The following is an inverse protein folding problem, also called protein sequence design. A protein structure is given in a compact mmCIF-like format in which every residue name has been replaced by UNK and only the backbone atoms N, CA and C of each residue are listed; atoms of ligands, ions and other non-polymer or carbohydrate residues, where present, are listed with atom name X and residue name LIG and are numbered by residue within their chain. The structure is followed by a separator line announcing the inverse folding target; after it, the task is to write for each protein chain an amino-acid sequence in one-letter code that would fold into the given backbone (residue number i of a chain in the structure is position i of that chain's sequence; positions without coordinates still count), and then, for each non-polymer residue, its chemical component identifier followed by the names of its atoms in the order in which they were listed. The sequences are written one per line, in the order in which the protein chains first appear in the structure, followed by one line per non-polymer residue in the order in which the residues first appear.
data_IF_931241893993
#
_entry.id   IF_931241893993
#
_cell.length_a   1.000
_cell.length_b   1.000
_cell.length_c   1.000
_cell.angle_alpha   90.00
_cell.angle_beta   90.00
_cell.angle_gamma   90.00
#
_symmetry.space_group_name_H-M   'P 1'
#
loop_
_entity.id
_entity.type
_entity.pdbx_description
1 polymer ?
#
# COMPACT_ATOMS: atom_id res chain seq x y z
N UNK A 1 -10.55 3.30 -4.71
CA UNK A 1 -10.66 4.42 -4.37
C UNK A 1 -11.47 6.00 -5.48
N UNK A 2 -12.30 6.19 -5.26
CA UNK A 2 -12.57 7.17 -6.23
C UNK A 2 -12.47 8.82 -5.65
N UNK A 3 -11.76 9.14 -7.01
CA UNK A 3 -11.57 10.91 -6.85
C UNK A 3 -11.64 11.70 -8.05
N UNK A 4 -11.86 13.34 -7.63
CA UNK A 4 -12.35 13.72 -8.93
C UNK A 4 -13.46 14.53 -8.19
N UNK A 5 -13.90 15.71 -8.73
CA UNK A 5 -14.34 17.05 -8.34
C UNK A 5 -16.04 16.32 -8.12
N UNK A 6 -16.41 17.34 -6.75
CA UNK A 6 -17.90 17.13 -6.71
C UNK A 6 -18.91 17.36 -7.84
N UNK A 7 -19.96 16.77 -7.84
CA UNK A 7 -21.30 16.84 -8.21
C UNK A 7 -21.11 15.89 -10.04
N UNK A 8 -20.05 15.69 -10.15
CA UNK A 8 -19.34 14.73 -11.42
C UNK A 8 -20.23 13.21 -11.46
N UNK A 9 -20.69 12.83 -10.26
CA UNK A 9 -21.58 11.67 -10.32
C UNK A 9 -21.10 10.56 -9.68
N UNK A 10 -19.98 10.76 -9.16
CA UNK A 10 -19.09 9.42 -7.89
C UNK A 10 -19.75 8.22 -7.61
N UNK A 11 -20.64 8.79 -6.78
CA UNK A 11 -21.77 8.02 -6.06
C UNK A 11 -22.65 7.26 -6.87
N UNK A 12 -23.02 7.93 -7.58
CA UNK A 12 -24.46 7.54 -8.73
C UNK A 12 -23.57 6.35 -9.29
N UNK A 13 -22.34 6.24 -10.02
CA UNK A 13 -21.70 5.73 -10.75
C UNK A 13 -21.11 4.47 -9.56
N UNK A 14 -20.65 4.87 -8.45
CA UNK A 14 -20.33 3.48 -7.52
C UNK A 14 -21.54 2.43 -7.61
N UNK A 15 -23.05 2.70 -7.29
CA UNK A 15 -24.31 2.48 -6.82
C UNK A 15 -24.53 2.07 -8.15
N UNK A 16 -24.08 2.29 -9.61
CA UNK A 16 -24.00 1.53 -10.82
C UNK A 16 -23.49 0.47 -11.11
N UNK A 17 -22.55 0.74 -10.52
CA UNK A 17 -21.30 -0.40 -10.84
C UNK A 17 -21.74 -1.76 -10.19
N UNK A 18 -21.88 -1.55 -8.96
CA UNK A 18 -22.04 -2.61 -7.50
C UNK A 18 -23.56 -3.53 -7.23
N UNK A 19 -24.24 -2.31 -8.21
CA UNK A 19 -25.97 -2.40 -8.19
C UNK A 19 -26.40 -2.11 -6.77
N UNK A 20 -25.67 -1.90 -5.99
CA UNK A 20 -26.12 -1.58 -4.10
C UNK A 20 -25.85 -0.16 -3.97
N UNK A 21 -27.08 0.31 -3.05
CA UNK A 21 -27.31 1.59 -2.82
C UNK A 21 -27.15 2.14 -1.53
N UNK A 22 -25.64 2.54 -1.65
CA UNK A 22 -24.75 3.16 -0.45
C UNK A 22 -25.00 4.03 0.32
N UNK A 23 -25.51 5.22 -0.58
CA UNK A 23 -25.54 6.54 0.02
C UNK A 23 -26.90 6.99 -0.14
N UNK A 24 -27.91 5.91 0.49
CA UNK A 24 -29.38 6.60 0.48
C UNK A 24 -29.51 7.47 1.74
N UNK A 25 -29.16 7.77 2.82
CA UNK A 25 -28.74 8.47 3.73
C UNK A 25 -27.83 9.76 3.45
N UNK A 26 -27.04 10.38 1.93
CA UNK A 26 -26.35 10.50 2.03
C UNK A 26 -26.91 12.62 2.08
N UNK A 27 -26.98 13.40 3.37
CA UNK A 27 -27.34 14.87 2.65
C UNK A 27 -26.43 14.96 2.44
N UNK A 28 -27.08 16.12 0.77
CA UNK A 28 -26.41 16.83 0.12
C UNK A 28 -26.35 18.52 0.85
N UNK A 29 -24.99 18.61 1.57
CA UNK A 29 -25.14 19.71 1.62
C UNK A 29 -24.63 21.40 0.92
N UNK A 30 -25.81 22.57 1.91
CA UNK A 30 -25.65 23.53 0.99
C UNK A 30 -24.35 24.40 0.66
N UNK A 31 -24.53 25.23 -0.43
CA UNK A 31 -23.29 25.66 -0.98
C UNK A 31 -22.32 26.47 -0.07
N UNK A 32 -22.84 26.90 0.87
CA UNK A 32 -22.63 27.68 2.02
C UNK A 32 -21.33 26.78 3.05
N UNK A 33 -22.21 25.44 3.27
CA UNK A 33 -21.61 24.86 4.38
C UNK A 33 -20.87 23.49 3.19
N UNK A 34 -20.18 23.62 2.31
CA UNK A 34 -19.05 23.15 1.61
C UNK A 34 -18.21 23.70 1.37
N UNK A 35 -18.20 24.98 1.35
CA UNK A 35 -16.69 25.78 1.34
C UNK A 35 -16.01 25.04 2.76
N UNK A 36 -16.93 25.38 3.94
CA UNK A 36 -15.53 24.71 4.99
C UNK A 36 -15.89 23.09 5.04
N UNK A 37 -16.22 22.10 4.30
CA UNK A 37 -16.28 20.57 4.12
C UNK A 37 -14.34 20.67 4.21
N UNK A 38 -14.01 19.84 5.01
CA UNK A 38 -12.63 19.11 4.56
C UNK A 38 -13.04 17.58 3.75
N UNK A 39 -11.59 17.33 3.38
CA UNK A 39 -11.41 16.12 2.81
C UNK A 39 -12.26 15.07 3.66
N UNK A 40 -13.01 14.89 4.31
CA UNK A 40 -13.02 13.47 5.15
C UNK A 40 -13.60 12.19 4.44
N UNK A 41 -12.39 11.58 4.69
CA UNK A 41 -12.07 10.24 3.41
C UNK A 41 -13.18 8.71 4.26
N UNK A 42 -14.67 8.65 3.64
CA UNK A 42 -15.28 7.63 3.91
C UNK A 42 -14.78 6.29 3.27
N UNK A 43 -15.00 5.27 4.13
CA UNK A 43 -14.90 4.01 3.92
C UNK A 43 -16.17 3.36 3.79
N UNK A 44 -16.73 2.53 2.61
CA UNK A 44 -17.98 1.49 2.96
C UNK A 44 -17.36 0.61 2.17
N UNK A 45 -17.29 -0.46 2.85
CA UNK A 45 -17.67 -1.97 2.57
C UNK A 45 -18.80 -2.83 2.04
N UNK A 46 -18.20 -3.62 1.14
CA UNK A 46 -19.56 -4.38 0.57
C UNK A 46 -19.07 -5.68 -0.03
N UNK A 47 -20.18 -6.52 0.74
CA UNK A 47 -19.83 -8.21 0.11
C UNK A 47 -20.73 -8.07 -0.87
N UNK A 48 -19.75 -8.61 -2.10
CA UNK A 48 -20.35 -8.96 -3.32
C UNK A 48 -20.13 -10.94 -3.50
N UNK A 49 -21.02 -11.51 -4.30
CA UNK A 49 -20.90 -12.84 -4.76
C UNK A 49 -21.24 -12.82 -6.47
N UNK A 50 -19.99 -12.79 -6.81
CA UNK A 50 -19.63 -12.69 -8.39
C UNK A 50 -19.80 -14.18 -9.01
N UNK A 51 -20.25 -15.29 -9.60
CA UNK A 51 -19.92 -16.17 -10.15
C UNK A 51 -19.74 -17.74 -8.89
N UNK A 52 -19.75 -17.39 -7.83
CA UNK A 52 -19.90 -17.75 -6.64
C UNK A 52 -18.58 -18.09 -5.74
N UNK A 53 -18.01 -16.62 -6.21
CA UNK A 53 -16.97 -16.12 -5.20
C UNK A 53 -17.43 -15.24 -4.78
N UNK A 54 -17.24 -15.05 -3.35
CA UNK A 54 -17.60 -13.91 -2.20
C UNK A 54 -16.05 -12.93 -2.27
N UNK A 55 -16.25 -11.47 -2.66
CA UNK A 55 -15.61 -10.66 -2.78
C UNK A 55 -16.02 -9.80 -1.38
N UNK A 56 -14.91 -9.37 -0.63
CA UNK A 56 -14.80 -8.26 0.58
C UNK A 56 -14.62 -6.70 -0.95
N UNK A 57 -15.22 -5.98 -1.24
CA UNK A 57 -15.18 -4.76 -1.90
C UNK A 57 -14.92 -3.63 -0.61
N UNK A 58 -13.81 -2.60 -0.53
CA UNK A 58 -13.75 -1.74 -0.40
C UNK A 58 -13.88 -0.60 -1.06
N UNK A 59 -14.92 0.53 -0.81
CA UNK A 59 -14.88 2.00 -2.08
C UNK A 59 -14.43 2.68 -0.60
N UNK A 60 -13.37 3.50 -0.91
CA UNK A 60 -13.00 4.76 -0.34
C UNK A 60 -13.27 5.74 -1.27
N UNK A 61 -14.21 6.68 -0.96
CA UNK A 61 -15.05 8.16 -1.48
C UNK A 61 -13.88 9.27 -0.80
N UNK A 62 -14.34 10.25 -1.29
CA UNK A 62 -13.46 11.38 -0.90
C UNK A 62 -14.16 13.02 -1.45
N UNK A 63 -15.05 12.76 -0.27
CA UNK A 63 -15.90 13.90 -0.26
C UNK A 63 -15.35 14.99 -0.47
N UNK A 64 -15.97 16.51 -0.60
CA UNK A 64 -14.70 17.85 -0.78
C UNK A 64 -13.69 17.89 -1.98
N UNK A 65 -13.55 16.90 -2.54
CA UNK A 65 -12.30 17.26 -3.87
C UNK A 65 -12.93 18.57 -4.29
N UNK A 66 -12.17 18.96 -4.39
CA UNK A 66 -12.32 20.37 -5.30
C UNK A 66 -13.75 21.09 -5.22
N UNK A 67 -13.96 21.25 -4.03
CA UNK A 67 -14.95 22.17 -3.42
C UNK A 67 -14.53 24.09 -2.47
N UNK A 68 -13.43 23.21 -2.49
CA UNK A 68 -12.62 24.73 -1.70
C UNK A 68 -11.93 25.57 -2.28
N UNK A 69 -11.90 26.67 -1.64
CA UNK A 69 -12.19 28.36 -2.57
C UNK A 69 -10.40 28.10 -2.86
N UNK A 70 -9.82 27.56 -2.08
CA UNK A 70 -8.19 27.16 -1.91
C UNK A 70 -7.85 25.51 -2.41
N UNK A 71 -7.36 24.99 -3.69
CA UNK A 71 -7.48 23.49 -3.83
C UNK A 71 -6.00 23.16 -3.86
N UNK A 72 -5.17 23.66 -3.31
CA UNK A 72 -3.26 23.57 -3.62
C UNK A 72 -2.91 22.47 -3.70
N UNK A 73 -3.94 21.68 -1.78
CA UNK A 73 -2.85 20.96 -1.27
C UNK A 73 -3.90 19.65 -1.23
N UNK A 74 -5.23 19.82 -2.17
CA UNK A 74 -6.33 18.32 -1.89
C UNK A 74 -5.71 17.48 -1.90
N UNK A 75 -4.69 16.74 -3.09
CA UNK A 75 -4.03 15.71 -3.02
C UNK A 75 -3.53 15.59 -1.99
N UNK A 76 -2.90 16.07 -1.14
CA UNK A 76 -1.98 15.67 0.04
C UNK A 76 -2.75 14.90 1.20
N UNK A 77 -4.21 15.36 1.21
CA UNK A 77 -4.89 14.37 2.37
C UNK A 77 -5.27 12.71 1.51
N UNK A 78 -5.77 12.87 0.82
CA UNK A 78 -5.93 11.91 -0.55
C UNK A 78 -4.02 10.69 -0.33
N UNK A 79 -3.29 11.63 -0.53
CA UNK A 79 -1.95 11.10 -0.57
C UNK A 79 -1.19 9.96 0.68
N UNK A 80 -1.67 11.29 1.72
CA UNK A 80 -1.03 10.67 2.75
C UNK A 80 -1.97 9.48 3.53
N UNK A 81 -3.25 9.42 3.36
CA UNK A 81 -4.16 7.54 3.52
C UNK A 81 -3.64 7.08 2.79
N UNK A 82 -3.15 7.05 1.48
CA UNK A 82 -2.68 5.77 0.89
C UNK A 82 -1.53 5.13 1.53
N UNK A 83 -0.44 6.41 2.05
CA UNK A 83 0.49 6.58 2.60
C UNK A 83 0.47 5.67 4.48
N UNK A 84 -0.56 5.97 4.97
CA UNK A 84 -1.27 5.02 6.32
C UNK A 84 -1.73 3.95 5.87
N UNK A 85 -2.27 3.30 4.41
CA UNK A 85 -2.73 2.05 4.32
C UNK A 85 -1.43 1.27 3.90
N UNK A 86 -0.48 1.76 3.19
CA UNK A 86 0.52 0.95 3.06
C UNK A 86 1.65 0.70 4.39
N UNK A 87 1.64 1.91 4.97
CA UNK A 87 2.33 2.05 6.43
C UNK A 87 1.91 0.58 7.62
N UNK A 88 0.06 0.97 7.63
CA UNK A 88 -0.18 -0.24 8.42
C UNK A 88 0.16 -1.81 8.06
N UNK A 89 0.03 -1.81 6.81
CA UNK A 89 0.17 -3.28 5.48
C UNK A 89 1.94 -3.72 6.18
N UNK A 90 2.68 -2.45 6.02
CA UNK A 90 4.22 -2.73 6.46
C UNK A 90 4.14 -2.95 8.17
N UNK A 91 4.08 -2.04 8.72
CA UNK A 91 3.78 -2.74 10.13
C UNK A 91 3.16 -3.76 10.73
N UNK A 92 2.15 -4.19 10.00
CA UNK A 92 1.48 -6.16 10.00
C UNK A 92 2.15 -7.02 9.44
N UNK A 93 2.69 -6.78 8.59
CA UNK A 93 4.13 -7.91 7.40
C UNK A 93 5.45 -7.60 8.96
N UNK A 94 5.61 -6.38 9.11
CA UNK A 94 6.85 -6.48 10.27
C UNK A 94 6.63 -7.18 11.55
N UNK A 95 5.31 -6.98 11.65
CA UNK A 95 5.04 -7.69 13.13
C UNK A 95 4.75 -9.74 13.65
N UNK A 96 4.82 -9.60 14.49
CA UNK A 96 4.57 -11.22 14.74
C UNK A 96 3.57 -11.90 14.31
N UNK A 97 2.40 -11.38 14.18
CA UNK A 97 0.81 -12.02 13.33
C UNK A 97 0.41 -12.02 12.51
N UNK A 98 1.70 -12.83 11.44
CA UNK A 98 1.58 -12.63 9.97
C UNK A 98 0.79 -13.71 8.91
N UNK A 99 -0.24 -14.32 10.10
CA UNK A 99 -1.07 -15.17 9.24
C UNK A 99 -2.23 -14.71 9.07
N UNK A 100 -2.68 -13.76 9.54
CA UNK A 100 -4.36 -13.00 9.34
C UNK A 100 -4.23 -11.85 8.77
N UNK A 101 -3.47 -10.57 7.80
CA UNK A 101 -3.30 -9.46 7.99
C UNK A 101 -4.14 -8.85 6.82
N UNK A 102 -5.23 -8.01 7.30
CA UNK A 102 -6.63 -7.21 6.32
C UNK A 102 -5.52 -6.97 5.36
N UNK A 103 -5.64 -6.72 3.84
CA UNK A 103 -5.17 -5.96 3.06
C UNK A 103 -6.08 -4.68 2.95
N UNK A 104 -5.92 -3.29 3.19
CA UNK A 104 -6.73 -2.53 3.39
C UNK A 104 -6.21 -1.13 1.87
N UNK A 105 -4.57 -1.90 1.26
CA UNK A 105 -4.27 -1.14 0.28
C UNK A 105 -5.21 -0.45 -0.71
N UNK A 106 -4.94 0.73 -1.29
CA UNK A 106 -5.71 1.28 -2.22
C UNK A 106 -5.33 0.41 -3.75
N UNK A 107 -6.02 -0.48 -4.12
CA UNK A 107 -5.64 -1.51 -5.34
C UNK A 107 -5.58 -0.47 -6.92
N UNK A 108 -6.79 0.43 -6.59
CA UNK A 108 -7.18 1.21 -7.75
C UNK A 108 -7.94 2.34 -7.43
N UNK A 109 -6.91 3.60 -7.97
CA UNK A 109 -7.84 4.74 -8.10
C UNK A 109 -8.59 5.81 -9.36
N UNK A 110 -9.93 5.49 -9.12
CA UNK A 110 -11.07 5.79 -10.42
C UNK A 110 -11.13 7.61 -10.24
N UNK A 111 -10.08 7.97 -11.31
CA UNK A 111 -10.30 9.38 -11.02
C UNK A 111 -11.04 10.11 -12.38
N UNK A 112 -12.23 10.81 -12.05
CA UNK A 112 -13.06 11.34 -12.39
C UNK A 112 -12.82 12.79 -13.18
N UNK A 113 -12.94 12.49 -14.46
CA UNK A 113 -12.36 14.09 -15.23
C UNK A 113 -13.69 14.84 -15.56
N UNK A 114 -13.95 16.43 -15.58
CA UNK A 114 -15.21 16.66 -15.71
C UNK A 114 -14.91 17.03 -17.30
N UNK A 115 -16.78 16.56 -17.64
CA UNK A 115 -16.24 17.13 -19.58
C UNK A 115 -17.03 18.31 -19.67
N UNK A 116 -16.94 19.09 -18.69
CA UNK A 116 -17.03 20.42 -18.76
C UNK A 116 -15.68 21.27 -18.87
N UNK A 117 -15.02 21.52 -19.79
CA UNK A 117 -13.57 22.13 -20.25
C UNK A 117 -12.89 20.82 -21.65
N UNK A 118 -11.94 22.31 -22.10
CA UNK A 118 -10.88 21.75 -23.40
C UNK A 118 -10.10 20.68 -23.37
N UNK A 119 -9.94 20.32 -21.97
CA UNK A 119 -8.66 19.21 -21.16
C UNK A 119 -8.87 18.74 -20.02
N UNK A 120 -7.43 18.47 -19.55
CA UNK A 120 -7.46 18.08 -18.11
C UNK A 120 -6.86 19.34 -17.38
N UNK A 121 -7.42 20.15 -15.86
CA UNK A 121 -7.16 20.85 -15.49
C UNK A 121 -5.94 20.59 -14.68
N UNK A 122 -5.36 22.05 -14.39
CA UNK A 122 -4.13 22.24 -13.38
C UNK A 122 -4.15 21.17 -11.96
N UNK A 123 -5.33 21.60 -11.37
CA UNK A 123 -5.56 20.50 -10.11
C UNK A 123 -5.82 18.78 -10.54
N UNK A 124 -6.41 18.90 -11.79
CA UNK A 124 -6.47 17.50 -12.24
C UNK A 124 -4.82 17.03 -12.51
N UNK A 125 -4.00 17.96 -12.90
CA UNK A 125 -2.82 17.42 -13.19
C UNK A 125 -1.47 16.86 -11.92
N UNK A 126 -1.86 18.06 -11.31
CA UNK A 126 -1.12 17.78 -9.77
C UNK A 126 -1.61 16.91 -9.39
N UNK A 127 -3.09 16.60 -8.94
CA UNK A 127 -3.38 15.20 -8.36
C UNK A 127 -3.18 14.21 -8.91
N UNK A 128 -3.17 13.66 -10.30
CA UNK A 128 -2.29 12.69 -10.36
C UNK A 128 -1.35 12.54 -10.52
N UNK A 129 -0.50 13.66 -10.89
CA UNK A 129 1.52 13.48 -10.81
C UNK A 129 1.61 13.22 -9.04
N UNK A 130 0.66 13.58 -8.33
CA UNK A 130 1.43 13.29 -6.75
C UNK A 130 1.07 11.50 -6.51
N UNK A 131 -0.42 11.44 -7.47
CA UNK A 131 -0.61 9.82 -6.83
C UNK A 131 -0.14 8.62 -8.40
N UNK A 132 0.35 8.96 -9.41
CA UNK A 132 0.75 7.90 -9.74
C UNK A 132 1.78 7.36 -8.98
N UNK A 133 2.62 7.65 -8.76
CA UNK A 133 3.52 6.60 -8.28
C UNK A 133 3.25 5.97 -7.48
N UNK A 134 2.25 6.29 -6.54
CA UNK A 134 1.88 5.90 -5.21
C UNK A 134 0.48 4.23 -5.53
N UNK A 135 -0.37 4.75 -7.10
CA UNK A 135 -1.73 4.01 -6.76
C UNK A 135 -1.96 3.97 -8.41
N UNK A 136 -1.88 3.23 -8.53
CA UNK A 136 -2.63 2.55 -10.29
C UNK A 136 -3.89 3.38 -10.35
N UNK A 137 -3.91 4.94 -11.23
CA UNK A 137 -4.89 5.41 -11.67
C UNK A 137 -5.61 5.11 -12.93
N UNK A 138 -6.96 5.38 -12.77
CA UNK A 138 -7.92 4.68 -14.23
C UNK A 138 -8.35 6.21 -14.24
N UNK A 139 -7.89 6.87 -15.48
CA UNK A 139 -8.88 8.36 -15.67
C UNK A 139 -10.41 7.93 -16.56
N UNK A 140 -11.71 8.13 -15.91
CA UNK A 140 -12.51 8.21 -16.11
C UNK A 140 -13.23 9.83 -16.66
N UNK A 141 -14.31 9.82 -18.02
CA UNK A 141 -14.51 10.73 -18.24
C UNK A 141 -16.30 10.69 -18.04
N UNK A 142 -16.67 11.68 -17.03
CA UNK A 142 -17.65 12.08 -16.12
C UNK A 142 -18.62 12.39 -17.45
N UNK A 143 -19.68 11.71 -16.65
CA UNK A 143 -21.30 12.29 -17.39
C UNK A 143 -21.19 12.70 -18.71
N UNK A 144 -20.74 11.56 -19.69
CA UNK A 144 -20.22 11.62 -21.48
C UNK A 144 -21.77 11.96 -22.43
N UNK A 145 -22.89 11.81 -21.41
CA UNK A 145 -23.81 12.13 -21.92
C UNK A 145 -24.07 13.61 -22.52
N UNK A 146 -23.60 14.25 -21.59
CA UNK A 146 -23.26 15.59 -22.02
C UNK A 146 -22.48 16.28 -22.96
N UNK A 147 -21.53 15.43 -23.87
CA UNK A 147 -20.96 15.58 -25.06
C UNK A 147 -21.57 14.47 -26.05
N UNK A 148 -21.31 15.23 -27.07
CA UNK A 148 -21.63 14.42 -28.24
C UNK A 148 -20.41 12.80 -29.06
N UNK A 149 -20.61 12.30 -29.45
CA UNK A 149 -19.66 11.21 -29.75
C UNK A 149 -18.43 11.71 -30.77
N UNK A 150 -18.40 12.67 -31.22
CA UNK A 150 -17.36 13.53 -32.07
C UNK A 150 -16.87 14.10 -31.15
N UNK A 151 -17.27 15.10 -30.18
CA UNK A 151 -16.78 15.40 -28.97
C UNK A 151 -16.17 14.66 -28.13
N UNK A 152 -16.29 13.45 -27.49
CA UNK A 152 -15.88 12.67 -26.81
C UNK A 152 -14.64 11.72 -27.78
N UNK A 153 -14.88 11.88 -28.66
CA UNK A 153 -13.91 11.22 -29.20
C UNK A 153 -11.79 12.29 -29.32
N UNK A 154 -12.28 13.88 -29.79
CA UNK A 154 -11.36 15.11 -29.34
C UNK A 154 -11.32 14.97 -28.43
N UNK A 155 -12.00 14.93 -26.85
CA UNK A 155 -11.38 14.78 -26.11
C UNK A 155 -10.63 13.87 -25.24
N UNK A 156 -10.98 12.26 -25.61
CA UNK A 156 -10.57 11.03 -25.74
C UNK A 156 -8.89 11.57 -26.07
N UNK A 157 -8.53 11.72 -26.99
CA UNK A 157 -7.19 12.04 -27.37
C UNK A 157 -6.55 12.98 -26.93
N UNK A 158 -7.03 13.94 -27.19
CA UNK A 158 -6.83 15.22 -26.23
C UNK A 158 -5.83 14.85 -24.77
N UNK A 159 -6.92 14.34 -23.79
CA UNK A 159 -6.83 14.05 -22.44
C UNK A 159 -5.42 12.84 -22.84
N UNK A 160 -5.19 11.75 -23.67
CA UNK A 160 -3.76 11.53 -24.24
C UNK A 160 -2.94 11.52 -24.10
N UNK A 161 -3.07 13.04 -24.85
CA UNK A 161 -1.97 13.69 -25.13
C UNK A 161 -1.62 14.31 -23.93
N UNK A 162 -2.33 15.31 -23.69
CA UNK A 162 -1.73 15.71 -21.94
C UNK A 162 -1.69 14.95 -20.81
N UNK A 163 -1.98 13.59 -20.62
CA UNK A 163 -1.02 12.86 -19.84
C UNK A 163 0.26 12.36 -20.30
N UNK A 164 0.62 12.28 -21.66
CA UNK A 164 1.72 11.65 -22.23
C UNK A 164 2.90 12.88 -21.94
N UNK A 165 2.13 14.37 -22.28
CA UNK A 165 2.57 15.46 -22.21
C UNK A 165 3.35 15.79 -20.45
N UNK A 166 3.00 15.27 -20.08
CA UNK A 166 2.99 15.48 -18.23
C UNK A 166 3.48 14.46 -17.78
N UNK A 167 3.62 13.35 -18.72
CA UNK A 167 4.43 12.35 -17.88
C UNK A 167 3.61 11.45 -16.92
N UNK A 168 2.58 11.24 -17.08
CA UNK A 168 1.81 10.66 -15.79
C UNK A 168 1.69 9.45 -16.13
N UNK A 169 2.01 8.26 -15.27
CA UNK A 169 1.75 6.88 -15.48
C UNK A 169 0.17 6.58 -14.63
N UNK A 170 -0.35 7.08 -16.19
CA UNK A 170 -1.67 5.72 -15.88
C UNK A 170 -1.69 4.38 -15.36
N UNK A 171 -2.30 3.19 -15.40
CA UNK A 171 -2.62 2.19 -15.53
C UNK A 171 -2.38 1.74 -16.93
N UNK A 172 -1.45 0.66 -17.21
CA UNK A 172 -1.48 0.31 -18.36
C UNK A 172 -2.22 -1.37 -18.29
N UNK A 173 -2.65 -1.65 -19.07
CA UNK A 173 -3.24 -2.95 -19.06
C UNK A 173 -2.12 -4.18 -19.39
N UNK A 174 -1.77 -5.03 -19.35
CA UNK A 174 -0.93 -5.89 -19.34
C UNK A 174 -0.73 -6.10 -20.65
N UNK A 175 0.72 -6.28 -21.39
CA UNK A 175 0.78 -7.09 -22.79
C UNK A 175 0.08 -8.13 -22.78
N UNK A 176 -1.15 -8.74 -23.98
CA UNK A 176 -1.33 -9.96 -24.14
C UNK A 176 -0.13 -10.71 -24.66
N UNK A 177 -0.11 -11.79 -23.98
CA UNK A 177 0.95 -12.85 -24.56
C UNK A 177 0.51 -13.71 -25.65
N UNK A 178 1.93 -13.82 -25.88
CA UNK A 178 1.74 -14.20 -27.58
C UNK A 178 0.66 -15.52 -28.17
N UNK A 179 0.55 -16.43 -27.04
CA UNK A 179 -0.39 -17.98 -27.36
C UNK A 179 -2.11 -17.71 -27.12
N UNK A 180 -2.27 -16.36 -26.93
CA UNK A 180 -3.46 -15.86 -26.79
C UNK A 180 -4.36 -15.69 -27.78
N UNK A 181 -5.98 -16.38 -27.88
CA UNK A 181 -6.70 -16.00 -29.10
C UNK A 181 -6.79 -14.37 -29.45
N UNK A 182 -6.59 -14.06 -31.19
CA UNK A 182 -6.83 -12.96 -31.88
C UNK A 182 -8.29 -12.25 -31.46
N UNK A 183 -9.33 -13.20 -31.19
CA UNK A 183 -9.83 -12.57 -30.60
C UNK A 183 -10.06 -11.66 -28.68
N UNK A 184 -9.25 -12.32 -28.31
CA UNK A 184 -8.98 -11.70 -27.05
C UNK A 184 -7.98 -10.52 -27.32
N UNK A 185 -7.09 -10.35 -28.19
CA UNK A 185 -6.08 -9.48 -28.34
C UNK A 185 -6.58 -8.45 -28.98
N UNK A 186 -8.18 -8.61 -29.71
CA UNK A 186 -8.24 -7.71 -30.35
C UNK A 186 -9.51 -6.73 -29.19
N UNK A 187 -10.21 -7.42 -28.43
CA UNK A 187 -10.96 -6.74 -27.13
C UNK A 187 -10.13 -6.09 -25.79
N UNK A 188 -8.98 -7.00 -25.81
CA UNK A 188 -7.92 -5.98 -25.33
C UNK A 188 -7.25 -4.77 -25.47
N UNK A 189 -7.03 -4.58 -27.33
CA UNK A 189 -6.91 -3.91 -27.93
C UNK A 189 -7.80 -2.32 -27.80
N UNK A 190 -9.13 -2.71 -28.00
CA UNK A 190 -10.23 -1.86 -28.04
C UNK A 190 -10.45 -1.31 -26.42
N UNK A 191 -10.32 -2.15 -25.83
CA UNK A 191 -10.05 -1.84 -24.17
C UNK A 191 -8.70 -0.82 -23.59
N UNK A 192 -7.49 -0.76 -24.08
CA UNK A 192 -6.57 0.65 -24.13
C UNK A 192 -7.29 1.24 -25.22
N UNK A 193 -7.42 1.18 -26.05
CA UNK A 193 -8.30 2.60 -27.17
C UNK A 193 -8.95 3.09 -26.46
N UNK A 194 -10.41 2.88 -25.48
CA UNK A 194 -11.34 3.30 -24.68
C UNK A 194 -10.81 3.66 -23.89
N UNK A 195 -9.15 4.03 -22.94
CA UNK A 195 -8.95 5.36 -22.49
C UNK A 195 -9.01 6.38 -22.64
N UNK A 196 -9.53 7.48 -22.21
CA UNK A 196 -9.95 7.71 -20.96
C UNK A 196 -11.35 6.98 -20.95
N UNK A 197 -11.94 6.44 -19.97
CA UNK A 197 -13.71 5.54 -20.13
C UNK A 197 -14.82 6.75 -20.16
N UNK A 198 -15.30 6.36 -21.06
CA UNK A 198 -16.58 7.70 -20.88
C UNK A 198 -17.70 6.64 -20.93
N UNK A 199 -18.22 7.46 -19.33
CA UNK A 199 -19.00 6.72 -18.79
C UNK A 199 -20.49 7.55 -17.94
N UNK A 200 -21.49 6.74 -17.84
CA UNK A 200 -22.28 7.37 -17.81
C UNK A 200 -23.31 7.04 -16.05
N UNK A 201 -24.06 7.24 -15.10
CA UNK A 201 -24.01 6.82 -13.89
C UNK A 201 -25.80 6.91 -14.19
N UNK A 202 -26.38 6.09 -13.64
CA UNK A 202 -27.88 5.72 -13.46
C UNK A 202 -28.28 4.84 -12.21
N UNK A 203 -29.30 6.07 -11.61
CA UNK A 203 -29.93 5.32 -10.19
C UNK A 203 -31.56 5.01 -10.64
N UNK A 204 -31.36 5.53 -12.20
CA UNK A 204 -33.39 5.08 -12.25
C UNK A 204 -33.61 3.88 -13.17
N UNK A 205 -34.25 3.44 -13.67
CA UNK A 205 -34.38 2.18 -14.28
C UNK A 205 -36.19 2.85 -14.98
N UNK A 206 -35.77 2.39 -16.10
CA UNK A 206 -36.35 3.17 -17.60
C UNK A 206 -36.75 1.82 -18.52
N UNK A 207 -37.86 2.46 -18.60
CA UNK A 207 -38.05 0.81 -20.14
C UNK A 207 -38.09 1.26 -21.41
N UNK A 208 -37.39 0.61 -21.83
CA UNK A 208 -36.77 0.86 -23.53
C UNK A 208 -37.30 -0.43 -23.86
N UNK A 209 -37.65 0.23 -25.24
CA UNK A 209 -38.07 -1.07 -26.33
C UNK A 209 -38.36 -2.31 -25.46
N UNK A 210 -39.55 -2.71 -24.45
CA UNK A 210 -40.19 -3.18 -23.73
C UNK A 210 -38.86 -4.36 -22.40
N UNK A 211 -37.78 -4.00 -22.04
CA UNK A 211 -37.31 -3.98 -21.65
C UNK A 211 -36.54 -2.95 -20.39
N UNK A 212 -36.61 -3.34 -19.00
CA UNK A 212 -36.30 -2.60 -17.71
C UNK A 212 -34.71 -2.46 -17.77
N UNK A 213 -34.27 -1.10 -18.27
CA UNK A 213 -32.67 -1.27 -18.49
C UNK A 213 -32.11 0.13 -17.41
N UNK A 214 -31.22 -0.15 -16.70
CA UNK A 214 -30.55 1.51 -16.54
C UNK A 214 -30.46 2.67 -17.64
N UNK A 215 -31.03 3.98 -16.55
CA UNK A 215 -30.88 4.80 -18.17
C UNK A 215 -31.26 6.42 -17.59
N UNK A 216 -31.02 7.07 -18.03
CA UNK A 216 -31.24 8.56 -17.41
C UNK A 216 -32.31 8.89 -19.03
N UNK A 217 -33.65 9.69 -18.08
CA UNK A 217 -34.91 9.95 -19.27
C UNK A 217 -34.50 11.60 -19.60
N UNK A 218 -34.48 12.08 -21.06
CA UNK A 218 -34.30 13.38 -21.06
C UNK A 218 -35.62 13.43 -22.09
N UNK A 219 -35.89 14.65 -22.39
CA UNK A 219 -37.31 14.87 -23.06
C UNK A 219 -37.08 14.35 -24.77
N UNK A 220 -35.81 14.41 -25.50
CA UNK A 220 -35.51 14.25 -26.64
C UNK A 220 -35.06 12.89 -26.61
N UNK A 221 -35.27 11.99 -25.50
CA UNK A 221 -34.38 10.35 -25.86
C UNK A 221 -34.19 9.67 -24.36
N UNK A 222 -33.73 8.19 -24.46
CA UNK A 222 -33.85 8.20 -23.40
C UNK A 222 -31.77 7.29 -23.85
N UNK A 223 -31.15 7.61 -22.41
CA UNK A 223 -29.37 7.37 -22.92
C UNK A 223 -29.09 5.66 -21.70
N UNK A 224 -29.61 4.49 -22.51
CA UNK A 224 -29.32 3.22 -21.84
C UNK A 224 -27.35 3.35 -20.73
N UNK A 225 -27.44 2.99 -20.14
CA UNK A 225 -26.14 2.92 -18.94
C UNK A 225 -25.79 1.74 -19.53
N UNK A 226 -26.42 0.76 -20.10
CA UNK A 226 -25.37 -0.71 -20.10
C UNK A 226 -25.11 -1.19 -21.58
N UNK A 227 -25.40 0.10 -22.66
CA UNK A 227 -25.27 0.03 -23.69
C UNK A 227 -23.83 0.44 -24.31
N UNK A 228 -23.34 -0.37 -24.85
CA UNK A 228 -21.72 -0.49 -25.49
C UNK A 228 -21.90 1.19 -26.62
N UNK A 229 -22.96 0.89 -27.49
CA UNK A 229 -23.15 2.70 -28.49
C UNK A 229 -23.38 3.78 -27.36
N UNK A 230 -23.81 3.80 -26.34
CA UNK A 230 -23.59 4.81 -25.50
C UNK A 230 -22.33 5.68 -24.83
N UNK A 231 -22.12 4.23 -23.96
CA UNK A 231 -20.81 4.53 -22.98
C UNK A 231 -20.08 3.24 -22.71
N UNK A 232 -18.70 3.67 -22.33
CA UNK A 232 -17.86 2.91 -21.93
C UNK A 232 -18.12 1.90 -20.76
N UNK A 233 -19.68 1.93 -20.07
CA UNK A 233 -19.95 1.87 -18.83
C UNK A 233 -19.34 0.45 -18.38
N UNK A 234 -19.99 -0.38 -19.35
CA UNK A 234 -19.54 -2.28 -19.57
C UNK A 234 -18.05 -2.18 -19.58
N UNK A 235 -17.54 -1.79 -19.89
CA UNK A 235 -16.15 -1.93 -20.65
C UNK A 235 -15.33 -1.85 -19.18
N UNK A 236 -15.78 -0.79 -18.21
CA UNK A 236 -14.96 -0.37 -17.30
C UNK A 236 -15.78 -1.02 -15.89
N UNK A 237 -17.05 -1.93 -16.03
CA UNK A 237 -17.19 -3.08 -15.31
C UNK A 237 -16.58 -4.41 -15.39
N UNK A 238 -16.53 -4.38 -16.99
CA UNK A 238 -16.24 -6.07 -16.93
C UNK A 238 -14.60 -5.59 -16.69
N UNK A 239 -13.75 -4.42 -16.78
CA UNK A 239 -12.52 -4.04 -16.24
C UNK A 239 -12.25 -4.56 -15.05
N UNK A 240 -12.96 -3.44 -13.90
CA UNK A 240 -12.80 -3.94 -12.89
C UNK A 240 -13.34 -4.78 -11.81
N UNK A 241 -14.16 -5.15 -12.84
CA UNK A 241 -14.80 -6.81 -11.51
C UNK A 241 -14.22 -8.24 -11.91
N UNK A 242 -13.96 -8.62 -13.55
CA UNK A 242 -14.23 -9.63 -14.13
C UNK A 242 -13.16 -9.93 -14.49
N UNK A 243 -11.80 -8.99 -15.24
CA UNK A 243 -10.63 -9.34 -15.78
C UNK A 243 -9.67 -9.04 -15.17
N UNK A 244 -9.49 -7.52 -14.86
CA UNK A 244 -8.34 -6.50 -13.99
C UNK A 244 -7.98 -6.70 -12.99
N UNK A 245 -9.25 -7.33 -11.65
CA UNK A 245 -8.82 -6.90 -10.34
C UNK A 245 -8.15 -7.39 -9.85
N UNK A 246 -7.68 -8.86 -10.27
CA UNK A 246 -6.31 -8.95 -9.63
C UNK A 246 -5.11 -8.48 -10.18
N UNK A 247 -4.46 -8.28 -11.62
CA UNK A 247 -3.81 -7.27 -11.87
C UNK A 247 -3.49 -6.26 -11.09
N UNK A 248 -4.20 -5.52 -11.42
CA UNK A 248 -4.50 -4.63 -10.02
C UNK A 248 -4.11 -4.39 -8.72
N UNK A 249 -4.40 -5.38 -8.25
CA UNK A 249 -3.37 -5.97 -6.70
C UNK A 249 -2.29 -6.42 -7.01
N UNK A 250 -1.49 -7.18 -8.12
CA UNK A 250 -0.39 -7.76 -8.18
C UNK A 250 0.39 -5.97 -8.47
N UNK A 251 0.32 -5.10 -9.32
CA UNK A 251 0.78 -3.38 -9.95
C UNK A 251 1.28 -3.55 -7.97
N UNK A 252 -0.20 -3.34 -7.33
CA UNK A 252 -0.23 -2.35 -6.65
C UNK A 252 0.87 -3.32 -5.48
N UNK A 253 1.19 -4.48 -5.50
CA UNK A 253 1.99 -5.18 -4.32
C UNK A 253 3.32 -5.29 -5.09
N UNK A 254 3.81 -5.81 -6.00
CA UNK A 254 4.58 -5.51 -6.64
C UNK A 254 5.76 -4.43 -7.08
N UNK A 255 4.89 -3.45 -7.68
CA UNK A 255 5.18 -1.72 -7.83
C UNK A 255 5.46 -0.92 -7.21
N UNK A 256 4.08 -0.70 -6.27
CA UNK A 256 3.56 0.73 -5.74
C UNK A 256 3.98 -0.54 -4.07
N UNK A 257 3.67 -0.80 -3.29
CA UNK A 257 4.27 -1.18 -2.11
C UNK A 257 5.37 -1.91 -1.82
N UNK A 258 6.15 -1.95 -2.80
CA UNK A 258 7.84 -2.62 -3.19
C UNK A 258 8.07 -1.08 -2.95
N UNK A 259 7.55 -0.26 -4.01
CA UNK A 259 8.33 1.10 -3.80
C UNK A 259 8.08 1.58 -2.60
N UNK A 260 7.61 2.16 -2.01
CA UNK A 260 7.04 2.13 -0.40
C UNK A 260 7.99 1.67 0.30
N UNK A 261 8.25 0.76 0.55
CA UNK A 261 8.69 -0.53 1.46
C UNK A 261 10.20 -0.46 1.16
N UNK A 262 11.02 -0.40 -0.02
CA UNK A 262 12.26 -0.13 -0.40
C UNK A 262 12.55 1.24 0.29
N UNK A 263 11.60 2.75 -0.02
CA UNK A 263 12.41 3.79 0.29
C UNK A 263 12.06 3.69 2.18
N UNK A 264 11.14 3.15 2.56
CA UNK A 264 11.35 2.96 4.57
C UNK A 264 12.27 2.11 4.88
N UNK A 265 12.49 0.97 4.08
CA UNK A 265 13.63 0.29 4.23
C UNK A 265 15.17 1.20 4.66
N UNK A 266 15.29 2.11 3.60
CA UNK A 266 16.08 2.90 2.89
C UNK A 266 16.35 4.06 4.22
N UNK A 267 15.20 4.50 4.53
CA UNK A 267 15.13 5.57 5.67
C UNK A 267 15.78 4.64 6.91
N UNK A 268 15.29 3.76 7.13
CA UNK A 268 15.34 3.43 8.51
C UNK A 268 16.36 2.77 8.47
N UNK A 269 17.48 2.29 7.48
CA UNK A 269 18.66 2.15 7.13
C UNK A 269 19.56 2.99 7.33
N UNK A 270 19.03 4.08 7.11
CA UNK A 270 20.08 5.21 6.97
C UNK A 270 20.02 6.21 8.70
N UNK A 271 18.94 5.86 9.15
CA UNK A 271 18.77 6.06 10.40
C UNK A 271 19.37 5.23 11.26
N UNK A 272 19.33 4.36 11.29
CA UNK A 272 20.47 3.01 12.18
C UNK A 272 21.94 3.17 11.53
N UNK A 273 21.94 3.69 10.12
CA UNK A 273 23.59 4.05 10.07
C UNK A 273 24.03 5.17 10.59
N UNK A 274 23.04 6.31 10.36
CA UNK A 274 23.49 7.91 11.63
C UNK A 274 23.42 7.50 12.91
N UNK A 275 22.99 6.96 13.63
CA UNK A 275 22.72 6.49 14.64
C UNK A 275 24.03 5.84 15.09
N UNK A 276 24.34 4.47 14.44
CA UNK A 276 25.43 4.20 14.41
C UNK A 276 26.90 4.78 14.15
N UNK A 277 26.99 6.14 13.52
CA UNK A 277 28.15 6.84 13.26
C UNK A 277 28.23 7.96 14.40
N UNK A 278 26.51 8.69 15.04
CA UNK A 278 26.68 8.93 16.40
C UNK A 278 27.20 8.63 17.31
N UNK A 279 27.22 6.96 17.42
CA UNK A 279 28.15 6.28 18.54
C UNK A 279 29.30 6.23 18.18
N UNK A 280 30.14 6.45 17.08
CA UNK A 280 31.26 6.34 16.78
C UNK A 280 32.10 7.76 17.03
N UNK A 281 31.46 8.55 16.89
CA UNK A 281 31.36 9.86 17.10
C UNK A 281 31.76 10.17 18.63
N UNK A 282 30.84 9.44 19.44
CA UNK A 282 30.90 9.27 21.07
C UNK A 282 32.22 8.45 21.50
N UNK A 283 32.67 7.66 20.67
CA UNK A 283 33.36 6.63 21.34
C UNK A 283 35.20 6.82 21.37
N UNK A 284 35.40 7.74 21.50
CA UNK A 284 36.81 8.65 21.81
C UNK A 284 36.72 9.73 22.62
N UNK A 285 35.70 9.79 23.61
CA UNK A 285 35.63 10.33 24.55
C UNK A 285 35.25 9.31 26.03
N UNK A 286 35.80 9.21 26.41
CA UNK A 286 35.32 8.26 27.93
C UNK A 286 34.89 9.49 28.57
N UNK A 287 33.63 8.89 29.14
CA UNK A 287 33.21 9.07 30.43
C UNK A 287 31.45 9.38 30.42
N UNK A 288 30.87 8.24 31.34
CA UNK A 288 29.40 7.67 31.26
C UNK A 288 28.11 8.67 30.86
N UNK A 289 27.55 7.47 30.17
CA UNK A 289 26.65 7.34 29.54
C UNK A 289 25.21 7.08 30.44
N UNK A 290 23.61 8.13 30.51
CA UNK A 290 22.93 7.50 31.15
C UNK A 290 22.15 7.23 30.22
N UNK A 291 21.13 6.39 30.50
CA UNK A 291 20.04 6.01 29.73
C UNK A 291 18.61 7.01 29.33
N UNK A 292 18.19 7.02 28.20
CA UNK A 292 17.31 7.55 27.74
C UNK A 292 15.55 6.93 29.13
N UNK A 293 14.85 7.79 29.73
CA UNK A 293 14.15 6.75 30.21
C UNK A 293 12.62 7.37 29.45
N UNK A 294 11.69 7.17 29.52
CA UNK A 294 10.69 7.26 28.97
C UNK A 294 10.03 7.97 30.02
N UNK A 295 8.91 8.96 29.87
CA UNK A 295 8.53 9.71 31.26
C UNK A 295 7.26 9.49 30.80
N UNK A 296 6.74 8.58 32.90
CA UNK A 296 5.67 8.22 33.32
C UNK A 296 5.28 6.82 32.93
N UNK A 297 5.07 6.39 34.28
CA UNK A 297 4.80 6.58 35.57
C UNK A 297 5.35 5.09 36.25
N UNK A 298 5.53 5.75 37.59
CA UNK A 298 6.47 4.73 38.67
C UNK A 298 7.56 3.96 38.60
N UNK A 299 8.38 3.34 39.10
CA UNK A 299 8.76 2.65 39.82
C UNK A 299 10.33 2.49 40.63
N UNK A 300 10.43 3.89 41.83
CA UNK A 300 11.45 3.81 42.73
C UNK A 300 11.68 2.69 43.17
N UNK A 301 10.76 1.70 43.32
CA UNK A 301 10.69 0.27 44.19
C UNK A 301 11.29 -0.83 42.90
N UNK A 302 10.89 -1.00 41.82
CA UNK A 302 11.64 -1.88 41.07
C UNK A 302 13.13 -1.22 40.85
N UNK A 303 13.37 -0.66 40.55
CA UNK A 303 15.13 0.19 40.90
C UNK A 303 15.80 -0.65 41.69
N UNK A 304 14.87 0.12 42.94
CA UNK A 304 15.61 -0.55 44.44
C UNK A 304 15.65 -2.09 44.28
N UNK A 305 14.85 -2.85 44.09
CA UNK A 305 14.79 -4.69 43.97
C UNK A 305 15.61 -5.14 43.46
N UNK A 306 16.02 -3.96 41.36
CA UNK A 306 17.43 -4.43 40.44
C UNK A 306 18.72 -4.47 41.64
N UNK A 307 18.95 -2.92 42.01
CA UNK A 307 20.17 -3.20 42.85
C UNK A 307 20.19 -4.16 43.84
N UNK A 308 19.08 -4.32 44.76
CA UNK A 308 19.37 -5.14 46.10
C UNK A 308 19.56 -6.78 45.36
N UNK A 309 19.24 -7.11 43.88
CA UNK A 309 19.05 -8.06 42.93
C UNK A 309 21.06 -8.30 42.63
N UNK A 310 20.91 -7.29 42.17
CA UNK A 310 22.60 -6.81 41.76
C UNK A 310 23.62 -7.46 42.23
N UNK A 311 23.88 -6.59 43.53
CA UNK A 311 24.34 -6.95 45.57
C UNK A 311 24.18 -8.00 45.30
N UNK A 312 23.41 -9.09 45.04
CA UNK A 312 23.08 -10.60 45.60
C UNK A 312 23.82 -11.54 44.79
N UNK A 313 23.58 -11.05 43.78
CA UNK A 313 24.36 -11.90 42.42
C UNK A 313 26.15 -11.29 42.32
N UNK A 314 26.00 -10.57 42.65
CA UNK A 314 27.92 -10.37 43.19
C UNK A 314 27.97 -11.04 44.17
N UNK A 315 27.27 -10.85 44.98
CA UNK A 315 28.10 -11.37 46.19
C UNK A 315 28.20 -12.99 46.16
N UNK A 316 26.69 -13.85 45.34
CA UNK A 316 26.83 -14.98 45.48
C UNK A 316 28.01 -15.66 44.03
N UNK A 317 28.64 -14.54 43.15
CA UNK A 317 29.58 -14.59 42.02
C UNK A 317 31.03 -14.90 42.78
N UNK A 318 31.09 -13.82 43.70
CA UNK A 318 32.53 -13.54 44.51
C UNK A 318 32.55 -14.81 45.67
N UNK A 319 31.53 -15.49 46.16
CA UNK A 319 31.60 -16.41 46.97
C UNK A 319 31.89 -17.61 46.24
N UNK A 320 31.08 -18.21 44.67
CA UNK A 320 31.76 -19.40 43.53
C UNK A 320 33.18 -18.89 43.37
N UNK A 321 33.46 -18.00 43.04
CA UNK A 321 35.14 -17.46 42.83
C UNK A 321 36.44 -18.19 44.07
N UNK A 322 35.41 -17.72 45.02
CA UNK A 322 36.14 -17.84 46.37
C UNK A 322 36.17 -19.58 47.05
N UNK A 323 35.09 -20.38 46.39
CA UNK A 323 35.28 -21.87 46.41
C UNK A 323 35.97 -22.45 45.37
N UNK A 324 36.20 -21.95 44.04
CA UNK A 324 37.05 -22.16 43.16
C UNK A 324 38.53 -22.06 43.42
N UNK A 325 38.89 -21.19 44.20
CA UNK A 325 40.59 -20.83 44.79
C UNK A 325 40.70 -21.81 45.97
N UNK A 326 39.59 -21.78 47.00
CA UNK A 326 39.85 -22.48 47.91
C UNK A 326 39.87 -23.92 47.41
N UNK A 327 39.34 -24.63 46.04
CA UNK A 327 39.80 -25.99 45.71
C UNK A 327 40.82 -26.00 44.87
N UNK A 328 41.10 -25.06 44.04
CA UNK A 328 42.42 -24.95 43.66
C UNK A 328 43.85 -24.87 44.91
N UNK A 329 43.53 -24.15 45.82
CA UNK A 329 44.90 -24.51 47.12
C UNK A 329 44.59 -25.72 47.54
N UNK A 330 43.66 -26.52 47.68
CA UNK A 330 43.37 -27.95 48.11
C UNK A 330 44.19 -28.76 47.21
N UNK A 331 43.78 -28.77 46.30
CA UNK A 331 44.38 -29.38 44.81
C UNK A 331 46.13 -28.81 44.76
N UNK A 332 46.47 -28.00 45.08
CA UNK A 332 47.89 -27.74 44.61
C UNK A 332 48.28 -28.36 45.88
N UNK A 333 47.81 -28.10 47.10
CA UNK A 333 48.45 -29.06 48.58
C UNK A 333 49.00 -30.57 48.74
N UNK A 334 48.20 -31.16 47.77
CA UNK A 334 47.80 -32.64 47.56
C UNK A 334 48.94 -33.32 46.83
N UNK A 335 49.13 -32.63 45.79
CA UNK A 335 50.28 -32.58 44.19
C UNK A 335 51.98 -32.46 44.61
N UNK A 336 52.39 -32.07 45.92
CA UNK A 336 53.27 -31.82 46.33
C UNK A 336 54.12 -32.98 47.37
N UNK A 337 53.74 -34.10 47.68
CA UNK A 337 54.11 -34.78 48.74
C UNK A 337 54.62 -36.87 47.90
N UNK A 338 53.91 -36.53 46.35
CA UNK A 338 54.24 -37.69 45.78
C UNK A 338 55.29 -37.44 44.31
N UNK A 339 56.89 -37.83 44.87
CA UNK A 339 57.60 -37.62 43.31
C UNK A 339 59.25 -38.10 43.84
N UNK A 340 59.25 -39.87 44.47
CA UNK A 340 59.48 -40.67 44.22
C UNK A 340 58.95 -42.03 43.83
N UNK A 341 59.83 -43.17 42.84
CA UNK A 341 60.66 -43.42 41.64
C UNK A 341 59.69 -44.16 40.50
N UNK A 342 61.10 -44.29 39.59
CA UNK A 342 60.85 -45.50 38.90
C UNK A 342 60.19 -46.11 37.83
N UNK A 343 60.71 -44.92 36.35
CA UNK A 343 60.95 -46.24 35.37
C UNK A 343 60.31 -47.30 34.18
N UNK A 344 60.61 -46.32 32.97
CA UNK A 344 59.85 -47.36 31.40
C UNK A 344 59.01 -48.37 31.19
N UNK A 345 58.91 -48.72 29.96
CA UNK A 345 59.36 -48.02 28.58
C UNK A 345 58.38 -48.38 26.93
N UNK A 346 58.94 -47.69 26.26
CA UNK A 346 58.31 -47.61 24.58
C UNK A 346 57.69 -48.65 24.99
N UNK A 347 56.51 -48.70 23.51
CA UNK A 347 57.35 -48.61 21.93
C UNK A 347 55.96 -48.10 21.08
N UNK A 348 57.25 -47.10 20.02
CA UNK A 348 56.76 -47.08 18.57
C UNK A 348 54.94 -46.99 17.77
N UNK A 349 55.67 -46.31 16.12
CA UNK A 349 54.32 -45.93 15.45
C UNK A 349 54.33 -46.51 14.40
N UNK A 350 53.28 -46.38 13.55
CA UNK A 350 52.86 -45.80 11.94
C UNK A 350 51.43 -45.34 11.77
N UNK A 351 51.12 -44.85 10.55
CA UNK A 351 51.61 -44.60 9.75
C UNK A 351 50.44 -43.65 8.61
N UNK A 352 50.99 -42.60 7.22
CA UNK A 352 50.43 -41.91 6.84
C UNK A 352 48.95 -40.75 7.19
N UNK A 353 48.85 -40.11 6.33
CA UNK A 353 49.14 -39.37 4.96
C UNK A 353 47.68 -38.98 4.35
N UNK A 354 48.24 -37.51 3.49
CA UNK A 354 47.44 -37.38 2.54
C UNK A 354 46.07 -36.72 2.54
N UNK A 355 45.38 -35.75 1.86
CA UNK A 355 46.11 -34.74 0.83
C UNK A 355 45.48 -33.28 0.27
N UNK A 356 45.83 -32.94 -0.08
CA UNK A 356 45.17 -31.25 -0.59
C UNK A 356 44.50 -31.93 -1.86
N UNK A 357 43.64 -31.10 -2.33
CA UNK A 357 43.38 -30.81 -4.00
C UNK A 357 42.46 -29.51 -3.85
N UNK A 358 42.62 -28.64 -5.42
CA UNK A 358 42.49 -27.57 -5.62
C UNK A 358 41.75 -27.29 -7.30
N UNK A 359 41.88 -26.09 -7.50
CA UNK A 359 41.15 -26.01 -8.93
C UNK A 359 39.68 -25.67 -8.70
N UNK A 360 38.93 -24.74 -8.87
CA UNK A 360 38.88 -23.51 -10.28
C UNK A 360 37.82 -23.92 -11.63
N UNK A 361 36.92 -23.51 -11.89
CA UNK A 361 36.29 -22.95 -12.84
C UNK A 361 35.22 -21.61 -12.67
#
# INVERSE_FOLDING_TARGET
MVAGESGLGKSTLVNSLFLTDLYKDRKLLNAEERITQTVEITKHTVDIEEKGVKLKLTIVDTPGFGDAVNNTECWKSVADYIDQQFEQYFRDESGLNRKNIQDNRVHCCLYFISPFGHGLRPLDVEFMKALHEKVNIVPILAKADTLTPTEVKKKKIKIREEIEQYGIKIYQFPDCDSDEDEEFKQQDTELKESIPFAVIGSNTVVEAKGKRVRGRLYPWGIVEVENSAHCDFVKLRNMLVRTHMQDLKDVTRETHYENYRAHCIQSMTRMVVKERNRNKLTRESGTDFPIPMVPGVADNDTEKLIREKDEEVRHANHKLDSHHQHDHEHSASEHNSDHHEHSDPQPNPETHSDHKGDEAL
#
